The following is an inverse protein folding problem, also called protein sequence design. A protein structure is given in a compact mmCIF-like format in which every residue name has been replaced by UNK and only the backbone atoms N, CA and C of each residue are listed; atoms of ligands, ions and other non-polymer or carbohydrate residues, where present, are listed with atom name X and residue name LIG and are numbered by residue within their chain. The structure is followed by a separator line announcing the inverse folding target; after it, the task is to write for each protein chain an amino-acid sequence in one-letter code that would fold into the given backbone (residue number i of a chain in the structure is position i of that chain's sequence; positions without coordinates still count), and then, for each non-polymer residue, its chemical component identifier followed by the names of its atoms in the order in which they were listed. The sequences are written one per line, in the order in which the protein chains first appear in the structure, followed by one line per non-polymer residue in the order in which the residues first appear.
data_IF_914156971215
#
_entry.id   IF_914156971215
#
_cell.length_a   1.000
_cell.length_b   1.000
_cell.length_c   1.000
_cell.angle_alpha   90.00
_cell.angle_beta   90.00
_cell.angle_gamma   90.00
#
_symmetry.space_group_name_H-M   'P 1'
#
loop_
_entity.id
_entity.type
_entity.pdbx_description
1 polymer ?
#
# COMPACT_ATOMS: atom_id res chain seq x y z
N UNK A 1 51.69 -29.71 -12.67
CA UNK A 1 50.55 -29.21 -13.35
C UNK A 1 49.85 -29.93 -11.83
N UNK A 2 49.40 -28.95 -10.96
CA UNK A 2 48.21 -29.53 -9.55
C UNK A 2 47.55 -28.00 -9.49
N UNK A 3 46.17 -27.74 -9.98
CA UNK A 3 45.62 -27.07 -9.59
C UNK A 3 45.01 -26.70 -8.07
N UNK A 4 45.22 -25.13 -7.78
CA UNK A 4 44.64 -24.92 -6.69
C UNK A 4 43.37 -24.81 -6.14
N UNK A 5 42.20 -26.02 -6.10
CA UNK A 5 40.93 -25.16 -5.23
C UNK A 5 40.65 -24.23 -4.39
N UNK A 6 40.65 -22.84 -4.85
CA UNK A 6 39.75 -21.74 -4.38
C UNK A 6 38.44 -22.06 -3.58
N UNK A 7 38.85 -22.54 -2.22
CA UNK A 7 37.65 -22.91 -1.17
C UNK A 7 37.42 -21.01 -0.79
N UNK A 8 36.06 -20.67 -2.16
CA UNK A 8 35.54 -19.77 -1.44
C UNK A 8 34.52 -20.22 -1.14
N UNK A 9 34.56 -20.75 0.62
CA UNK A 9 33.28 -20.71 1.42
C UNK A 9 33.08 -19.26 1.57
N UNK A 10 32.59 -18.36 0.84
CA UNK A 10 31.45 -17.11 1.17
C UNK A 10 30.54 -17.84 2.49
N UNK A 11 30.84 -17.70 3.80
CA UNK A 11 29.44 -18.38 4.42
C UNK A 11 28.13 -17.56 3.48
N UNK A 12 27.50 -18.54 3.20
CA UNK A 12 26.12 -17.86 2.98
C UNK A 12 25.47 -17.93 4.45
N UNK A 13 25.30 -16.80 4.70
CA UNK A 13 24.65 -15.85 5.74
C UNK A 13 23.21 -16.58 5.43
N UNK A 14 22.68 -18.13 5.46
CA UNK A 14 21.17 -18.35 5.44
C UNK A 14 20.66 -16.82 5.68
N UNK A 15 19.64 -16.58 4.64
CA UNK A 15 19.13 -15.44 4.78
C UNK A 15 17.92 -15.01 6.14
N UNK A 16 18.93 -14.69 6.85
CA UNK A 16 18.40 -14.54 7.98
C UNK A 16 17.13 -13.49 8.04
N UNK A 17 16.22 -14.12 7.97
CA UNK A 17 14.69 -13.32 7.70
C UNK A 17 14.29 -12.00 8.23
N UNK A 18 15.04 -10.91 7.17
CA UNK A 18 15.24 -9.88 7.86
C UNK A 18 13.78 -9.05 8.78
N UNK A 19 14.20 -8.62 9.90
CA UNK A 19 12.64 -8.81 10.66
C UNK A 19 12.15 -7.64 10.38
N UNK A 20 10.57 -8.27 10.19
CA UNK A 20 9.99 -7.21 9.88
C UNK A 20 9.52 -6.06 10.98
N UNK A 21 9.79 -4.64 11.39
CA UNK A 21 9.53 -3.91 12.21
C UNK A 21 8.55 -3.40 12.22
N UNK A 22 7.91 -3.39 13.26
CA UNK A 22 6.67 -2.34 13.51
C UNK A 22 6.86 -0.89 13.49
N UNK A 23 5.70 -0.35 12.65
CA UNK A 23 5.91 1.10 12.66
C UNK A 23 4.58 1.76 12.44
N UNK A 24 4.30 2.83 13.30
CA UNK A 24 2.75 3.82 13.10
C UNK A 24 2.35 4.05 12.57
N UNK A 25 1.64 4.09 12.67
CA UNK A 25 0.40 4.73 11.64
C UNK A 25 0.92 6.28 10.81
N UNK A 26 1.75 7.07 11.50
CA UNK A 26 1.94 8.44 11.27
C UNK A 26 3.41 8.57 10.03
N UNK A 27 4.39 7.13 11.12
CA UNK A 27 5.56 6.90 10.57
C UNK A 27 5.21 6.07 8.62
N UNK A 28 4.42 5.44 8.46
CA UNK A 28 4.03 4.40 7.34
C UNK A 28 2.74 5.59 6.82
N UNK A 29 2.92 6.67 6.94
CA UNK A 29 1.85 8.10 5.90
C UNK A 29 3.15 8.59 5.53
N UNK A 30 3.56 9.27 6.57
CA UNK A 30 5.43 9.65 6.14
C UNK A 30 6.36 9.39 5.26
N UNK A 31 6.32 7.90 5.51
CA UNK A 31 6.96 7.04 4.07
C UNK A 31 6.49 6.58 3.32
N UNK A 32 4.73 6.98 2.87
CA UNK A 32 3.89 7.08 1.89
C UNK A 32 3.84 8.06 1.31
N UNK A 33 3.84 8.80 1.41
CA UNK A 33 3.44 10.45 1.51
C UNK A 33 4.85 11.29 1.57
N UNK A 34 6.20 10.59 1.28
CA UNK A 34 7.27 11.60 1.16
C UNK A 34 7.65 12.16 -0.04
N UNK A 35 7.81 13.54 0.17
CA UNK A 35 8.46 14.26 -0.88
C UNK A 35 7.07 14.26 -1.85
N UNK A 36 5.71 14.52 -1.36
CA UNK A 36 4.89 14.70 -2.28
C UNK A 36 4.63 16.19 -1.81
N UNK A 37 3.72 16.73 -3.16
CA UNK A 37 3.13 18.33 -3.22
C UNK A 37 2.45 18.18 -2.08
N UNK A 38 2.88 19.52 -1.35
CA UNK A 38 2.01 19.54 -0.12
C UNK A 38 0.63 20.30 -0.20
N UNK A 39 -0.01 20.77 -1.21
CA UNK A 39 -0.98 20.87 -1.60
C UNK A 39 -2.25 19.73 -2.26
N UNK A 40 -1.34 18.17 -2.22
CA UNK A 40 -1.87 17.00 -2.81
C UNK A 40 -2.49 17.11 -1.74
N UNK A 41 -3.94 15.81 -2.40
CA UNK A 41 -4.95 15.49 -1.33
C UNK A 41 -4.82 13.73 -1.14
N UNK A 42 -4.96 13.48 0.43
CA UNK A 42 -5.04 12.57 0.99
C UNK A 42 -6.50 12.08 0.93
N UNK A 43 -7.28 10.81 0.41
CA UNK A 43 -8.36 10.96 0.53
C UNK A 43 -8.78 9.75 1.69
N UNK A 44 -9.04 9.68 2.66
CA UNK A 44 -9.43 9.09 3.63
C UNK A 44 -11.23 8.83 3.67
N UNK A 45 -11.71 7.61 3.49
CA UNK A 45 -13.19 7.24 3.26
C UNK A 45 -13.40 7.20 5.16
N UNK A 46 -14.79 7.61 5.37
CA UNK A 46 -15.77 6.90 5.79
C UNK A 46 -17.00 6.80 5.24
N UNK A 47 -17.98 5.38 6.16
CA UNK A 47 -18.88 5.06 5.41
C UNK A 47 -20.15 5.89 5.14
N UNK A 48 -21.29 5.72 4.43
CA UNK A 48 -22.44 6.39 4.90
C UNK A 48 -23.30 5.27 5.62
N UNK A 49 -23.70 5.67 6.59
CA UNK A 49 -24.72 5.40 7.48
C UNK A 49 -26.21 5.36 6.81
N UNK A 50 -26.93 4.08 6.52
CA UNK A 50 -28.39 4.07 5.54
C UNK A 50 -28.72 3.64 4.37
N UNK A 51 -28.27 2.68 3.77
CA UNK A 51 -28.84 1.86 2.83
C UNK A 51 -28.86 0.86 2.64
N UNK A 52 -30.26 -0.29 2.76
CA UNK A 52 -30.10 -1.36 2.13
C UNK A 52 -29.22 -2.50 2.03
N UNK A 53 -28.39 -2.11 0.78
CA UNK A 53 -27.86 -2.77 -0.66
C UNK A 53 -26.22 -2.01 -0.54
N UNK A 54 -25.38 -2.96 0.18
CA UNK A 54 -24.17 -2.77 0.89
C UNK A 54 -22.64 -2.48 -0.03
N UNK A 55 -23.17 -2.68 -1.09
CA UNK A 55 -21.55 -1.70 -2.29
C UNK A 55 -21.30 -0.41 -1.93
N UNK A 56 -19.66 0.13 -1.40
CA UNK A 56 -19.51 0.98 -0.87
C UNK A 56 -19.10 2.13 -2.03
N UNK A 57 -19.80 2.57 -1.51
CA UNK A 57 -20.21 3.90 -2.82
C UNK A 57 -18.94 4.97 -2.30
N UNK A 58 -18.13 4.79 -2.71
CA UNK A 58 -16.46 5.08 -2.19
C UNK A 58 -16.61 6.56 -3.10
N UNK A 59 -17.02 7.38 -2.90
CA UNK A 59 -17.38 8.76 -3.00
C UNK A 59 -17.67 10.11 -1.76
N UNK A 60 -17.07 9.52 -0.64
CA UNK A 60 -17.53 10.40 0.40
C UNK A 60 -16.10 10.39 1.15
N UNK A 61 -15.66 11.55 1.51
CA UNK A 61 -14.42 11.04 2.03
C UNK A 61 -13.69 12.49 2.66
N UNK A 62 -13.15 12.52 3.79
CA UNK A 62 -12.58 13.61 4.72
C UNK A 62 -11.05 13.77 3.69
N UNK A 63 -11.29 14.55 2.81
CA UNK A 63 -9.49 15.16 2.28
C UNK A 63 -8.82 15.77 3.40
N UNK A 64 -7.59 15.51 3.37
CA UNK A 64 -6.43 15.81 3.94
C UNK A 64 -5.61 16.46 3.28
N UNK A 65 -4.75 17.45 3.05
CA UNK A 65 -3.81 18.00 2.21
C UNK A 65 -2.21 17.15 2.94
N UNK A 66 -1.46 17.18 1.80
CA UNK A 66 -0.28 16.63 3.06
C UNK A 66 0.39 17.38 3.44
N UNK A 67 0.01 18.97 3.73
CA UNK A 67 1.14 19.96 4.26
C UNK A 67 0.15 19.68 6.22
N UNK A 68 -0.82 19.05 6.24
CA UNK A 68 -1.58 18.63 7.39
C UNK A 68 -1.55 17.16 7.55
N UNK A 69 -0.50 16.77 6.96
CA UNK A 69 -0.27 15.03 7.53
C UNK A 69 -0.30 14.77 9.32
N UNK A 70 0.47 15.81 9.62
CA UNK A 70 0.83 15.61 11.07
C UNK A 70 -1.01 16.23 12.00
N UNK A 71 -1.98 16.03 11.20
CA UNK A 71 -3.68 15.68 11.85
C UNK A 71 -3.61 14.91 11.71
N UNK A 72 -3.22 13.71 11.04
CA UNK A 72 -3.62 12.52 10.14
C UNK A 72 -4.51 11.88 11.66
N UNK A 73 -3.99 11.46 12.08
CA UNK A 73 -4.40 10.54 13.29
C UNK A 73 -5.77 11.46 14.11
N UNK A 74 -5.70 12.53 14.21
CA UNK A 74 -6.71 13.05 15.02
C UNK A 74 -7.85 12.77 13.95
N UNK A 75 -8.15 13.32 12.66
CA UNK A 75 -8.90 13.37 11.21
C UNK A 75 -9.28 11.55 11.74
N UNK A 76 -8.38 11.00 11.47
CA UNK A 76 -9.03 9.87 11.19
C UNK A 76 -9.98 9.12 12.60
N UNK A 77 -9.25 9.86 13.61
CA UNK A 77 -9.83 9.30 14.93
C UNK A 77 -11.77 9.78 15.17
N UNK A 78 -11.73 10.81 14.44
CA UNK A 78 -13.04 12.01 14.69
C UNK A 78 -13.91 10.96 13.38
N UNK A 79 -13.38 10.09 12.59
CA UNK A 79 -14.41 9.67 11.56
C UNK A 79 -14.66 8.30 12.35
N UNK A 80 -16.27 8.27 12.13
CA UNK A 80 -17.34 7.39 13.05
C UNK A 80 -17.51 5.89 11.53
N UNK A 81 -17.31 5.13 12.04
CA UNK A 81 -17.42 3.56 11.31
C UNK A 81 -15.95 3.01 10.62
N UNK A 82 -16.45 2.37 9.58
CA UNK A 82 -14.92 1.67 8.98
C UNK A 82 -13.99 2.74 7.88
N UNK A 83 -12.80 2.77 7.71
CA UNK A 83 -12.11 3.54 7.44
C UNK A 83 -11.20 2.93 6.49
N UNK A 84 -11.00 3.56 5.14
CA UNK A 84 -10.77 3.70 4.19
C UNK A 84 -9.42 4.69 3.84
N UNK A 85 -8.25 4.23 3.09
CA UNK A 85 -7.60 5.30 2.84
C UNK A 85 -7.35 4.70 1.29
N UNK A 86 -6.71 5.89 0.77
CA UNK A 86 -5.93 6.15 -0.96
C UNK A 86 -4.54 6.18 -0.45
N UNK A 87 -3.72 5.00 -0.92
CA UNK A 87 -2.34 4.81 -1.36
C UNK A 87 -1.77 5.86 -2.47
N UNK A 88 -2.48 6.79 -2.71
CA UNK A 88 -2.28 7.55 -3.84
C UNK A 88 -2.67 9.05 -3.59
N UNK A 89 -2.50 9.91 -4.14
CA UNK A 89 -2.79 11.40 -3.99
C UNK A 89 -3.81 11.94 -5.22
N UNK A 90 -4.48 12.98 -4.50
CA UNK A 90 -5.59 13.59 -5.55
C UNK A 90 -5.23 14.90 -5.63
N UNK A 91 -5.22 15.28 -6.84
CA UNK A 91 -5.27 16.74 -6.94
C UNK A 91 -6.45 17.40 -6.62
N UNK A 92 -6.19 18.75 -5.92
CA UNK A 92 -7.40 19.62 -5.50
C UNK A 92 -8.41 19.74 -6.19
N UNK A 93 -8.10 20.18 -7.43
CA UNK A 93 -9.10 20.04 -8.48
C UNK A 93 -10.24 19.46 -8.54
N UNK A 94 -10.03 17.65 -8.25
CA UNK A 94 -10.92 16.59 -8.06
C UNK A 94 -12.46 17.20 -7.23
N UNK A 95 -12.07 17.91 -6.05
CA UNK A 95 -12.97 18.44 -5.44
C UNK A 95 -13.98 19.10 -5.85
N UNK A 96 -15.01 18.52 -6.07
CA UNK A 96 -16.25 19.19 -6.99
C UNK A 96 -16.19 20.74 -6.20
N UNK A 97 -15.78 22.13 -7.10
CA UNK A 97 -16.39 23.42 -7.03
C UNK A 97 -17.99 23.61 -6.93
N UNK A 98 -18.85 23.04 -6.98
CA UNK A 98 -20.13 22.79 -6.74
C UNK A 98 -20.38 23.11 -5.12
N UNK A 99 -20.03 22.43 -4.18
CA UNK A 99 -20.00 23.10 -2.87
C UNK A 99 -19.30 24.51 -2.29
N UNK A 100 -18.78 25.05 -2.70
CA UNK A 100 -17.58 26.07 -2.58
C UNK A 100 -16.71 25.79 -1.03
N UNK A 101 -17.25 24.32 -0.83
CA UNK A 101 -15.51 23.66 0.27
C UNK A 101 -14.39 23.84 0.13
N UNK A 102 -13.51 24.24 1.04
CA UNK A 102 -12.63 24.24 1.49
C UNK A 102 -11.71 22.81 1.26
N UNK A 103 -10.83 22.42 0.20
CA UNK A 103 -10.17 20.85 0.07
C UNK A 103 -9.83 20.40 1.62
N UNK A 104 -10.41 20.42 2.68
CA UNK A 104 -10.29 20.69 3.82
C UNK A 104 -10.98 19.51 4.97
N UNK A 105 -10.76 18.86 5.49
CA UNK A 105 -11.77 17.93 6.44
C UNK A 105 -12.10 19.03 7.47
N UNK A 106 -13.29 18.82 7.76
CA UNK A 106 -14.16 20.53 8.53
C UNK A 106 -15.10 19.64 9.82
N UNK A 107 -15.07 17.99 9.57
CA UNK A 107 -15.84 17.30 10.33
C UNK A 107 -16.52 16.76 9.60
N UNK A 108 -17.14 16.88 7.70
CA UNK A 108 -17.91 16.45 7.24
C UNK A 108 -16.96 15.71 6.26
N UNK A 109 -17.62 14.54 5.39
CA UNK A 109 -17.16 13.78 3.93
C UNK A 109 -17.59 14.93 3.05
N UNK A 110 -16.93 15.02 1.82
CA UNK A 110 -17.13 15.65 0.60
C UNK A 110 -17.10 14.58 -0.23
N UNK A 111 -17.78 14.78 -1.28
CA UNK A 111 -17.83 14.06 -2.46
C UNK A 111 -17.05 14.32 -3.63
N UNK A 112 -16.35 13.07 -3.52
CA UNK A 112 -15.05 13.26 -4.51
C UNK A 112 -15.01 11.84 -5.97
N UNK A 113 -15.30 11.76 -6.92
CA UNK A 113 -15.14 10.80 -7.90
C UNK A 113 -13.63 9.86 -7.94
N UNK A 114 -13.05 9.10 -6.90
CA UNK A 114 -11.49 8.60 -6.89
C UNK A 114 -11.32 8.12 -8.31
N UNK A 115 -11.23 8.67 -9.74
CA UNK A 115 -10.99 8.26 -10.49
C UNK A 115 -9.43 8.25 -10.65
N UNK A 116 -8.54 7.53 -11.71
CA UNK A 116 -7.16 7.41 -11.87
C UNK A 116 -7.08 8.76 -12.51
N UNK A 117 -7.53 9.64 -13.47
CA UNK A 117 -7.52 10.54 -13.90
C UNK A 117 -7.83 11.99 -13.00
N UNK A 118 -7.75 11.66 -11.80
CA UNK A 118 -8.05 12.84 -10.41
C UNK A 118 -6.66 12.79 -9.62
N UNK A 119 -5.68 11.42 -9.94
CA UNK A 119 -4.55 11.37 -8.85
C UNK A 119 -3.73 12.59 -9.74
N UNK A 120 -3.12 12.99 -8.62
CA UNK A 120 -1.81 14.01 -8.96
C UNK A 120 -0.73 12.95 -9.12
N UNK A 121 -0.44 12.25 -8.05
CA UNK A 121 1.08 11.50 -7.87
C UNK A 121 0.48 9.89 -7.35
N UNK A 122 1.73 9.29 -8.05
CA UNK A 122 1.64 7.92 -7.93
C UNK A 122 2.44 7.69 -6.58
N UNK A 123 2.07 7.61 -5.32
CA UNK A 123 3.01 6.97 -4.39
C UNK A 123 3.78 5.74 -4.09
N UNK A 124 2.67 4.63 -4.66
CA UNK A 124 2.57 3.26 -4.55
C UNK A 124 2.22 2.40 -5.29
N UNK A 125 2.43 0.97 -5.43
CA UNK A 125 1.92 -0.11 -5.91
C UNK A 125 1.55 -1.06 -4.91
N UNK A 126 0.28 -0.99 -4.72
CA UNK A 126 -0.36 -1.89 -3.50
C UNK A 126 -0.38 -3.39 -4.05
N UNK A 127 -0.05 -4.78 -3.69
CA UNK A 127 -0.82 -6.01 -3.79
C UNK A 127 -1.84 -6.21 -2.72
N UNK A 128 -2.90 -6.36 -3.10
CA UNK A 128 -3.66 -6.90 -1.82
C UNK A 128 -3.99 -8.37 -2.32
N UNK A 129 -3.40 -9.03 -0.51
CA UNK A 129 -3.77 -10.38 -0.59
C UNK A 129 -4.55 -10.69 0.26
N UNK A 130 -5.97 -11.33 -0.42
CA UNK A 130 -7.45 -11.37 0.12
C UNK A 130 -7.35 -12.86 1.09
N UNK A 131 -6.35 -13.11 1.73
CA UNK A 131 -6.16 -14.43 2.53
C UNK A 131 -7.19 -14.41 3.78
N UNK A 132 -6.90 -15.23 4.23
CA UNK A 132 -7.70 -15.69 5.37
C UNK A 132 -9.29 -16.08 5.90
N UNK A 133 -9.88 -16.85 4.13
CA UNK A 133 -10.91 -17.12 3.94
C UNK A 133 -11.10 -18.28 4.13
N UNK A 134 -12.34 -19.01 5.17
CA UNK A 134 -12.35 -20.38 5.38
C UNK A 134 -13.06 -20.81 3.81
N UNK A 135 -13.72 -20.19 3.23
CA UNK A 135 -14.43 -20.78 1.88
C UNK A 135 -13.91 -20.52 0.55
N UNK A 136 -12.29 -20.19 0.95
CA UNK A 136 -11.71 -19.69 -1.06
C UNK A 136 -11.37 -20.07 -1.65
N UNK A 137 -12.00 -20.14 -2.95
CA UNK A 137 -11.61 -21.16 -3.86
C UNK A 137 -10.46 -20.45 -4.53
N UNK A 138 -9.78 -19.53 -5.08
CA UNK A 138 -8.34 -18.79 -4.91
C UNK A 138 -7.60 -19.61 -4.16
N UNK A 139 -6.24 -19.65 -4.88
CA UNK A 139 -4.91 -20.42 -4.56
C UNK A 139 -4.56 -19.49 -3.42
N UNK A 140 -4.41 -20.39 -2.23
CA UNK A 140 -3.84 -19.16 -0.89
C UNK A 140 -4.93 -18.57 -0.18
N UNK A 141 -6.37 -18.16 -0.59
CA UNK A 141 -7.13 -17.74 -0.26
C UNK A 141 -7.29 -18.44 1.57
N UNK A 142 -7.03 -19.63 1.96
CA UNK A 142 -7.75 -20.20 2.89
C UNK A 142 -5.93 -20.03 4.10
N UNK A 143 -5.06 -19.59 3.61
CA UNK A 143 -3.81 -19.48 3.72
C UNK A 143 -4.14 -18.03 5.44
N UNK A 144 -3.80 -18.24 6.62
CA UNK A 144 -3.57 -16.91 7.63
C UNK A 144 -2.52 -16.19 6.83
N UNK A 145 -2.95 -14.62 7.58
CA UNK A 145 -1.95 -13.65 6.95
C UNK A 145 -0.80 -14.03 7.40
N UNK A 146 -0.02 -14.48 8.71
CA UNK A 146 1.11 -15.14 9.17
C UNK A 146 1.36 -16.13 8.21
N UNK A 147 1.05 -17.16 7.67
CA UNK A 147 1.15 -18.01 6.28
C UNK A 147 1.69 -17.33 5.11
N UNK A 148 0.94 -16.45 4.81
CA UNK A 148 1.05 -15.34 3.84
C UNK A 148 1.91 -14.67 3.52
N UNK A 149 2.50 -14.03 4.93
CA UNK A 149 3.82 -13.19 5.34
C UNK A 149 5.65 -14.12 5.18
N UNK A 150 5.18 -15.87 5.81
CA UNK A 150 6.25 -16.45 5.46
C UNK A 150 6.21 -16.87 4.54
N UNK A 151 5.69 -17.06 3.61
CA UNK A 151 5.60 -16.99 2.18
C UNK A 151 6.42 -15.92 1.25
N UNK A 152 5.72 -14.84 1.46
CA UNK A 152 6.18 -13.61 1.05
C UNK A 152 7.81 -14.21 1.31
N UNK A 153 8.51 -14.21 2.65
CA UNK A 153 9.60 -13.86 2.79
C UNK A 153 10.41 -14.94 1.62
N UNK A 154 9.89 -16.43 1.96
CA UNK A 154 10.16 -17.13 1.03
C UNK A 154 10.32 -16.67 -0.57
N UNK A 155 9.35 -16.21 -0.88
CA UNK A 155 9.33 -15.55 -1.87
C UNK A 155 10.66 -14.57 -2.16
N UNK A 156 10.57 -13.93 -1.49
CA UNK A 156 11.40 -12.37 -1.15
C UNK A 156 13.34 -12.89 -1.17
N UNK A 157 13.37 -13.88 -0.20
CA UNK A 157 14.58 -14.39 0.11
C UNK A 157 15.23 -15.74 -1.24
N UNK A 158 14.52 -16.01 -2.05
CA UNK A 158 14.45 -16.79 -3.26
C UNK A 158 14.92 -15.48 -4.55
N UNK A 159 14.08 -14.64 -4.09
CA UNK A 159 14.82 -13.74 -5.61
C UNK A 159 13.71 -13.57 -6.54
N UNK A 160 12.41 -14.33 -6.22
CA UNK A 160 11.35 -14.38 -7.54
C UNK A 160 10.49 -13.19 -6.97
N UNK A 161 10.76 -12.38 -5.75
CA UNK A 161 9.62 -11.38 -5.63
C UNK A 161 10.75 -10.47 -4.98
N UNK A 162 10.75 -8.37 -5.29
CA UNK A 162 11.66 -7.73 -4.60
C UNK A 162 10.65 -7.74 -3.09
N UNK A 163 11.99 -7.24 -2.51
CA UNK A 163 10.81 -7.13 -1.21
C UNK A 163 10.03 -5.94 -1.18
N UNK A 164 8.84 -6.08 -0.54
CA UNK A 164 8.17 -4.53 -0.16
C UNK A 164 8.52 -3.56 0.35
N UNK A 165 7.89 -2.98 0.49
CA UNK A 165 8.81 -1.62 1.25
C UNK A 165 8.16 -1.15 2.20
N UNK A 166 6.74 -1.74 2.97
CA UNK A 166 5.91 -1.75 3.93
C UNK A 166 5.00 -3.34 3.50
N UNK A 167 4.52 -3.84 4.57
CA UNK A 167 3.49 -4.86 5.16
C UNK A 167 2.52 -3.98 5.63
N UNK A 168 1.34 -4.16 5.43
CA UNK A 168 0.07 -3.68 6.19
C UNK A 168 -1.08 -5.28 6.47
N UNK A 169 -1.28 -5.25 7.79
CA UNK A 169 -2.65 -6.12 7.65
C UNK A 169 -3.81 -5.60 7.82
N UNK A 170 -5.05 -6.28 7.17
CA UNK A 170 -5.74 -5.25 6.75
C UNK A 170 -7.29 -5.89 7.40
N UNK A 171 -7.04 -6.72 8.67
CA UNK A 171 -7.71 -7.64 8.97
C UNK A 171 -7.71 -8.98 9.43
N UNK A 172 -8.15 -9.75 8.18
CA UNK A 172 -7.97 -11.26 7.48
C UNK A 172 -6.63 -11.12 6.69
N UNK A 173 -6.53 -10.25 5.67
CA UNK A 173 -5.68 -10.01 4.29
C UNK A 173 -4.48 -9.28 4.94
N UNK A 174 -3.62 -9.76 4.02
CA UNK A 174 -2.18 -8.59 3.85
C UNK A 174 -1.97 -7.39 2.60
N UNK A 175 -1.36 -6.52 2.57
CA UNK A 175 -1.14 -5.75 1.77
C UNK A 175 0.31 -5.66 1.97
N UNK A 176 0.89 -5.37 0.26
CA UNK A 176 2.43 -5.47 0.24
C UNK A 176 2.49 -4.21 -0.81
N UNK A 177 3.33 -3.26 0.50
CA UNK A 177 3.08 -1.94 -0.42
C UNK A 177 4.71 -1.43 -1.03
N UNK A 178 4.41 -1.43 -2.44
CA UNK A 178 6.00 -0.97 -2.60
C UNK A 178 5.73 0.55 -3.60
N UNK A 179 6.49 1.70 -2.58
CA UNK A 179 6.68 2.97 -2.41
C UNK A 179 7.77 3.14 -3.60
N UNK A 180 6.96 3.82 -4.82
CA UNK A 180 7.56 4.40 -6.09
C UNK A 180 8.24 5.68 -5.38
N UNK A 181 9.25 6.04 -6.45
CA UNK A 181 10.70 7.03 -6.69
C UNK A 181 10.61 7.36 -7.93
N UNK A 182 10.33 8.75 -8.25
CA UNK A 182 11.02 9.07 -9.66
C UNK A 182 11.72 9.26 -10.10
N UNK A 183 13.29 8.85 -8.77
CA UNK A 183 14.63 8.92 -9.15
C UNK A 183 15.24 8.43 -7.86
N UNK A 184 16.18 8.05 -7.94
CA UNK A 184 17.40 7.40 -7.20
C UNK A 184 17.92 8.34 -6.31
N UNK A 185 16.95 9.00 -6.28
CA UNK A 185 18.12 10.12 -4.73
C UNK A 185 17.46 9.61 -3.18
N UNK A 186 18.20 10.67 -2.64
CA UNK A 186 18.08 10.33 -1.01
C UNK A 186 16.56 11.04 -0.45
N UNK A 187 16.23 12.02 -1.20
CA UNK A 187 14.95 12.07 -1.32
C UNK A 187 13.81 11.43 -1.95
N UNK A 188 12.71 10.64 -1.69
CA UNK A 188 11.99 10.31 -2.35
C UNK A 188 10.77 11.20 -2.89
N UNK A 189 10.65 11.33 -4.16
CA UNK A 189 9.34 11.89 -4.39
C UNK A 189 8.79 11.00 -5.24
N UNK A 190 7.05 11.15 -5.31
CA UNK A 190 6.30 10.44 -5.65
C UNK A 190 6.29 10.64 -7.64
N UNK A 191 5.97 9.48 -8.26
CA UNK A 191 5.55 9.91 -9.98
C UNK A 191 4.06 10.74 -10.17
N UNK A 192 4.44 11.92 -10.79
CA UNK A 192 3.46 12.29 -11.64
C UNK A 192 2.67 11.48 -12.32
N UNK A 193 1.60 11.99 -12.00
CA UNK A 193 0.42 10.73 -12.74
C UNK A 193 0.87 11.59 -14.50
N UNK A 194 0.58 10.51 -15.31
CA UNK A 194 1.12 10.60 -16.66
C UNK A 194 0.42 9.37 -17.36
N UNK A 195 0.36 9.42 -18.40
CA UNK A 195 -0.39 8.22 -19.43
C UNK A 195 1.25 6.94 -19.60
N UNK A 196 2.55 7.44 -19.53
CA UNK A 196 3.98 6.66 -19.50
C UNK A 196 4.02 6.48 -18.27
N UNK A 197 3.25 7.14 -16.91
CA UNK A 197 3.42 6.57 -15.38
C UNK A 197 2.75 4.99 -15.20
N UNK A 198 1.37 5.62 -16.28
CA UNK A 198 0.09 4.87 -15.53
C UNK A 198 0.32 3.08 -16.63
N UNK A 199 1.00 3.14 -17.53
CA UNK A 199 1.91 2.02 -18.66
C UNK A 199 2.48 1.32 -17.48
N UNK A 200 3.78 1.78 -17.09
CA UNK A 200 4.87 1.83 -16.42
C UNK A 200 4.38 0.55 -14.96
N UNK A 201 3.56 1.77 -13.92
CA UNK A 201 2.57 1.09 -13.23
C UNK A 201 2.01 -0.11 -13.46
N UNK A 202 0.98 -0.32 -14.23
CA UNK A 202 0.27 -1.24 -15.07
C UNK A 202 1.38 -2.86 -15.22
N UNK A 203 2.21 -2.68 -16.12
CA UNK A 203 3.21 -3.52 -15.93
C UNK A 203 3.80 -4.36 -14.87
N UNK A 204 4.41 -3.20 -14.00
CA UNK A 204 4.55 -3.53 -12.62
C UNK A 204 3.93 -4.38 -11.85
N UNK A 205 2.55 -3.59 -11.89
CA UNK A 205 1.62 -4.38 -11.20
C UNK A 205 1.20 -5.64 -11.55
N UNK A 206 0.43 -5.83 -13.07
CA UNK A 206 0.71 -6.87 -13.51
C UNK A 206 2.19 -8.32 -13.09
N UNK A 207 3.63 -7.62 -13.13
CA UNK A 207 4.59 -8.63 -12.95
C UNK A 207 4.24 -9.14 -11.44
N UNK A 208 3.79 -7.96 -10.50
CA UNK A 208 4.10 -8.59 -8.98
C UNK A 208 2.54 -10.02 -9.06
N UNK A 209 1.43 -9.50 -9.49
CA UNK A 209 -0.18 -9.83 -9.07
C UNK A 209 0.51 -11.39 -9.74
N UNK A 210 0.93 -11.87 -10.91
CA UNK A 210 1.45 -13.05 -11.42
C UNK A 210 2.40 -13.63 -10.59
N UNK A 211 3.53 -13.21 -9.58
CA UNK A 211 4.52 -13.92 -8.87
C UNK A 211 3.65 -14.16 -7.55
N UNK A 212 2.71 -13.67 -7.03
CA UNK A 212 2.14 -13.48 -6.06
C UNK A 212 0.25 -14.21 -6.02
N UNK A 213 0.30 -14.67 -7.32
CA UNK A 213 -0.86 -15.61 -7.25
C UNK A 213 -1.28 -16.77 -6.82
N UNK A 214 -0.30 -17.10 -6.02
CA UNK A 214 -0.27 -18.82 -5.29
C UNK A 214 -0.37 -17.77 -3.95
N UNK A 215 -0.87 -16.60 -3.57
CA UNK A 215 -1.33 -15.71 -2.18
C UNK A 215 -2.22 -15.24 -2.16
N UNK A 216 -3.34 -15.59 -3.10
CA UNK A 216 -4.85 -14.90 -3.10
C UNK A 216 -4.72 -13.60 -3.40
N UNK A 217 -4.10 -13.21 -4.19
CA UNK A 217 -3.68 -11.66 -5.11
C UNK A 217 -5.20 -11.51 -5.70
N UNK A 218 -5.96 -10.23 -5.17
CA UNK A 218 -6.89 -9.78 -5.71
C UNK A 218 -6.19 -8.51 -6.79
N UNK A 219 -6.96 -9.29 -8.10
CA UNK A 219 -6.41 -8.62 -9.46
C UNK A 219 -7.02 -7.55 -9.24
N UNK A 220 -7.99 -6.87 -8.45
CA UNK A 220 -8.69 -5.48 -9.02
C UNK A 220 -7.74 -4.47 -8.17
N UNK A 221 -6.69 -4.79 -6.84
CA UNK A 221 -6.15 -3.93 -6.46
C UNK A 221 -5.21 -3.72 -7.56
N UNK A 222 -4.77 -4.87 -9.00
CA UNK A 222 -3.40 -4.09 -9.58
C UNK A 222 -3.82 -3.24 -10.68
N UNK A 223 -5.15 -3.48 -10.93
CA UNK A 223 -6.01 -2.79 -12.50
C UNK A 223 -5.76 -1.28 -12.03
N UNK A 224 -6.50 -0.50 -10.51
CA UNK A 224 -6.18 0.69 -10.74
C UNK A 224 -5.81 1.44 -9.67
N UNK A 225 -4.97 1.91 -10.08
CA UNK A 225 -3.87 2.63 -9.01
C UNK A 225 -4.92 3.89 -7.87
N UNK A 226 -5.99 4.11 -8.08
CA UNK A 226 -6.89 4.75 -7.66
C UNK A 226 -7.54 3.81 -6.67
N UNK A 227 -7.34 2.58 -6.03
CA UNK A 227 -7.95 1.79 -5.16
C UNK A 227 -8.14 2.52 -3.39
N UNK A 228 -8.98 2.20 -3.23
CA UNK A 228 -9.53 2.60 -1.65
C UNK A 228 -8.99 1.50 -0.76
N UNK A 229 -7.95 1.28 0.16
CA UNK A 229 -7.77 -0.29 0.93
C UNK A 229 -8.32 0.25 2.13
N UNK A 230 -9.03 -0.83 3.08
CA UNK A 230 -8.76 -0.96 4.39
C UNK A 230 -7.63 -0.05 5.40
N UNK A 231 -8.18 0.48 6.09
CA UNK A 231 -7.21 1.36 6.98
C UNK A 231 -6.82 0.02 8.02
N UNK A 232 -5.36 0.07 7.94
CA UNK A 232 -4.81 -1.26 9.23
C UNK A 232 -5.30 -0.64 10.34
N UNK A 233 -4.99 -1.85 11.32
CA UNK A 233 -5.17 -1.92 12.60
C UNK A 233 -6.61 -1.68 13.25
N UNK A 234 -8.13 -1.29 13.44
CA UNK A 234 -9.16 -1.30 13.40
C UNK A 234 -9.97 -2.44 13.72
N UNK A 235 -10.10 -3.47 13.14
CA UNK A 235 -11.21 -4.27 12.88
C UNK A 235 -11.01 -5.96 13.05
N UNK A 236 -9.94 -5.81 14.21
CA UNK A 236 -9.86 -7.11 15.01
C UNK A 236 -10.84 -6.94 15.82
N UNK A 237 -11.88 -7.82 15.92
CA UNK A 237 -13.11 -8.33 17.07
C UNK A 237 -12.41 -7.12 18.48
N UNK A 238 -13.12 -6.76 19.51
CA UNK A 238 -12.70 -6.13 20.84
C UNK A 238 -12.21 -6.86 21.92
N UNK A 239 -12.87 -8.10 21.25
CA UNK A 239 -12.48 -9.59 22.58
C UNK A 239 -10.90 -10.13 22.25
N UNK A 240 -10.53 -9.72 20.83
CA UNK A 240 -9.06 -10.40 20.73
C UNK A 240 -7.58 -9.80 20.73
N UNK A 241 -7.45 -8.65 20.82
CA UNK A 241 -6.32 -7.85 21.08
C UNK A 241 -6.80 -6.08 20.84
N UNK A 242 -5.96 -5.29 21.80
CA UNK A 242 -5.96 -3.70 21.53
C UNK A 242 -4.39 -3.84 20.14
N UNK A 243 -4.40 -4.28 19.09
CA UNK A 243 -3.79 -4.15 18.64
C UNK A 243 -3.31 -3.05 17.58
N UNK A 244 -2.87 -2.05 17.90
CA UNK A 244 -2.44 -1.31 17.04
C UNK A 244 -1.85 -1.08 15.66
N UNK A 245 -2.09 -0.39 14.77
CA UNK A 245 -2.26 -0.43 13.19
C UNK A 245 -0.69 -1.00 13.00
N UNK A 246 -0.21 -2.64 12.60
CA UNK A 246 0.79 -2.88 12.41
C UNK A 246 1.05 -2.91 10.91
N UNK A 247 1.45 -1.61 10.51
CA UNK A 247 2.87 -1.42 9.14
C UNK A 247 3.60 -2.09 10.20
N UNK A 248 4.31 -2.80 9.23
CA UNK A 248 6.18 -3.66 9.25
C UNK A 248 6.52 -2.99 8.11
N UNK A 249 7.71 -3.20 8.10
CA UNK A 249 8.68 -3.13 7.47
C UNK A 249 10.17 -4.00 7.28
N UNK A 250 10.33 -4.19 6.04
CA UNK A 250 12.00 -5.18 6.25
C UNK A 250 13.18 -4.08 6.61
N UNK A 251 13.63 -4.21 7.64
CA UNK A 251 14.51 -3.99 8.25
C UNK A 251 15.44 -2.47 7.40
N UNK A 252 16.29 -1.54 8.22
CA UNK A 252 16.83 -0.17 7.52
C UNK A 252 17.83 -0.53 6.45
N UNK A 253 17.85 -1.26 5.00
CA UNK A 253 18.67 -1.27 4.24
C UNK A 253 18.20 0.22 3.01
N UNK A 254 18.64 0.60 2.56
CA UNK A 254 18.18 2.36 2.00
C UNK A 254 17.49 1.03 0.39
N UNK A 255 16.05 1.09 0.43
CA UNK A 255 15.74 0.90 -0.29
C UNK A 255 15.45 2.23 -1.95
N UNK A 256 16.11 1.63 -2.65
CA UNK A 256 15.45 2.65 -4.16
C UNK A 256 15.22 1.51 -4.47
N UNK A 257 14.09 1.59 -5.81
CA UNK A 257 13.79 0.96 -6.38
C UNK A 257 14.96 1.18 -8.29
N UNK A 258 16.18 0.63 -7.35
CA UNK A 258 17.01 0.35 -8.38
C UNK A 258 16.97 -1.37 -9.28
N UNK A 259 16.16 -2.00 -8.36
CA UNK A 259 16.29 -3.45 -9.05
C UNK A 259 15.06 -3.87 -9.48
N UNK A 260 14.44 -3.40 -9.98
CA UNK A 260 12.80 -3.66 -10.70
C UNK A 260 13.82 -4.02 -12.00
N UNK A 261 14.82 -4.05 -12.53
CA UNK A 261 15.70 -4.92 -14.00
C UNK A 261 14.84 -6.15 -14.07
N UNK A 262 15.18 -7.06 -13.48
CA UNK A 262 15.20 -8.44 -13.29
C UNK A 262 13.53 -8.95 -13.76
N UNK A 263 12.55 -7.68 -13.82
CA UNK A 263 11.12 -8.20 -13.68
C UNK A 263 10.56 -8.33 -15.60
N UNK A 264 11.90 -7.27 -16.12
CA UNK A 264 11.19 -6.46 -17.52
C UNK A 264 11.82 -7.28 -18.44
N UNK A 265 11.48 -8.21 -19.43
CA UNK A 265 12.00 -8.26 -20.60
C UNK A 265 12.66 -6.80 -21.14
N UNK A 266 13.64 -6.95 -22.00
CA UNK A 266 14.13 -5.74 -22.39
C UNK A 266 12.98 -5.27 -23.45
#
# INVERSE_FOLDING_TARGET
MTNPTRGNAERRIAPDILPLLPISLEEAARAIFAGAATQSIIGLESIRAGRARPAPYLHWYAPLPVARLHELRGIIDSIEGRRYWFLQLFSPTCLGRRSGKSPEWSGSPIFFSPKTAALSELCSIVVDLDVGRDDGERAGANMTADEAIVRLRQLVAGGSLPSPSLIAESGRGVYLIYLLAANDQVTRTPIPNGAQAQTRWRRIAAALAKVTADLACDEKSTVTPAHAFKAPGKDRDPATSPSSPTFRTFGIGRWMISKLPCLLPR
#
